data_IF_593479368726
#
_entry.id   IF_593479368726
#
_cell.length_a   1.000
_cell.length_b   1.000
_cell.length_c   1.000
_cell.angle_alpha   90.00
_cell.angle_beta   90.00
_cell.angle_gamma   90.00
#
_symmetry.space_group_name_H-M   'P 1'
#
loop_
_entity.id
_entity.type
_entity.pdbx_description
1 polymer ?
#
# COMPACT_ATOMS: atom_id res chain seq x y z
N UNK A 1 47.20 -2.87 20.90
CA UNK A 1 46.84 -1.96 19.75
C UNK A 1 45.11 -2.21 19.46
N UNK A 2 44.72 -0.88 20.33
CA UNK A 2 43.35 -0.79 20.42
C UNK A 2 42.75 -0.18 18.85
N UNK A 3 42.13 -1.54 18.53
CA UNK A 3 41.36 -1.64 17.27
C UNK A 3 40.71 -0.12 17.12
N UNK A 4 40.57 -0.12 15.63
CA UNK A 4 39.60 1.03 15.79
C UNK A 4 38.35 0.97 15.60
N UNK A 5 37.55 1.41 16.40
CA UNK A 5 36.12 0.98 16.51
C UNK A 5 35.28 1.02 15.46
N UNK A 6 35.39 2.54 14.88
CA UNK A 6 34.90 2.96 13.49
C UNK A 6 34.40 1.63 12.67
N UNK A 7 35.13 0.99 12.33
CA UNK A 7 34.36 -0.19 11.34
C UNK A 7 33.56 -1.02 11.45
N UNK A 8 33.86 -1.56 12.74
CA UNK A 8 33.34 -2.31 13.33
C UNK A 8 32.19 -1.94 14.06
N UNK A 9 31.45 -0.83 14.51
CA UNK A 9 30.18 -0.08 14.69
C UNK A 9 29.89 0.27 13.08
N UNK A 10 30.80 0.79 12.19
CA UNK A 10 29.76 1.17 10.89
C UNK A 10 29.60 -0.32 10.04
N UNK A 11 29.71 -1.37 10.31
CA UNK A 11 29.34 -2.75 9.92
C UNK A 11 28.24 -3.37 10.80
N UNK A 12 27.93 -3.23 11.99
CA UNK A 12 27.46 -3.43 12.85
C UNK A 12 25.93 -2.49 12.75
N UNK A 13 25.79 -1.67 12.31
CA UNK A 13 24.78 -0.69 11.94
C UNK A 13 24.36 -0.82 10.27
N UNK A 14 25.20 -1.23 9.82
CA UNK A 14 24.83 -1.31 8.41
C UNK A 14 24.23 -2.83 8.09
N UNK A 15 24.62 -3.67 9.02
CA UNK A 15 23.92 -5.38 9.43
C UNK A 15 22.59 -4.74 9.50
N UNK A 16 21.92 -3.91 10.10
CA UNK A 16 20.59 -3.37 9.88
C UNK A 16 19.70 -3.57 9.16
N UNK A 17 20.09 -3.64 8.21
CA UNK A 17 19.88 -3.13 6.87
C UNK A 17 19.79 -3.60 5.60
N UNK A 18 18.72 -3.70 4.77
CA UNK A 18 18.99 -5.14 3.63
C UNK A 18 20.09 -5.01 2.66
N UNK A 19 21.24 -3.99 2.53
CA UNK A 19 22.05 -3.92 2.14
C UNK A 19 23.11 -2.64 2.32
N UNK A 20 24.71 -2.83 2.11
CA UNK A 20 25.36 -1.98 2.43
C UNK A 20 24.93 -0.28 1.16
N UNK A 21 24.57 -1.50 -0.02
CA UNK A 21 23.89 -0.61 -1.40
C UNK A 21 23.12 0.14 -0.99
N UNK A 22 21.69 -0.25 -0.20
CA UNK A 22 20.46 0.75 0.28
C UNK A 22 20.86 1.94 0.80
N UNK A 23 22.01 1.46 1.88
CA UNK A 23 22.65 2.49 3.08
C UNK A 23 22.87 3.99 2.01
N UNK A 24 23.99 3.68 1.48
CA UNK A 24 24.65 4.74 0.97
C UNK A 24 23.53 5.53 -0.25
N UNK A 25 22.76 4.65 -0.75
CA UNK A 25 21.89 5.40 -1.61
C UNK A 25 21.26 6.87 -0.74
N UNK A 26 20.66 6.11 0.28
CA UNK A 26 19.87 6.92 1.51
C UNK A 26 21.38 7.99 2.14
N UNK A 27 22.00 7.93 2.52
CA UNK A 27 23.18 8.60 3.01
C UNK A 27 23.56 9.86 1.80
N UNK A 28 23.75 8.77 0.56
CA UNK A 28 24.27 10.07 -0.54
C UNK A 28 25.78 9.96 -0.37
N UNK A 29 26.30 9.03 -0.12
CA UNK A 29 27.48 8.51 -0.61
C UNK A 29 27.90 7.68 -1.04
N UNK A 30 29.11 7.76 -1.73
CA UNK A 30 29.56 6.97 -3.06
C UNK A 30 29.85 5.44 -1.96
N UNK A 31 29.25 4.48 -3.04
CA UNK A 31 29.91 3.25 -2.17
C UNK A 31 31.17 2.46 -2.19
N UNK A 32 32.01 3.00 -3.14
CA UNK A 32 33.25 2.50 -3.33
C UNK A 32 34.15 3.44 -1.86
N UNK A 33 33.51 4.86 -1.60
CA UNK A 33 34.06 5.71 -0.83
C UNK A 33 33.32 5.24 0.51
N UNK A 34 32.71 4.58 1.10
CA UNK A 34 31.78 4.00 2.08
C UNK A 34 32.44 2.69 2.58
N UNK A 35 33.12 2.05 1.30
CA UNK A 35 33.61 0.51 2.00
C UNK A 35 34.87 0.71 2.33
N UNK A 36 35.42 1.63 1.79
CA UNK A 36 37.03 2.25 2.66
C UNK A 36 36.59 2.57 3.85
N UNK A 37 35.67 3.00 4.26
CA UNK A 37 35.31 2.83 5.83
C UNK A 37 35.30 2.37 6.28
N UNK A 38 34.14 1.47 6.11
CA UNK A 38 34.28 -0.03 6.59
C UNK A 38 35.46 -1.26 6.66
N UNK A 39 36.12 -0.67 5.61
CA UNK A 39 37.44 -1.66 5.81
C UNK A 39 38.57 -0.66 6.60
N UNK A 40 38.25 0.51 7.25
CA UNK A 40 38.94 1.26 8.13
C UNK A 40 40.38 2.05 7.38
N UNK A 41 40.35 1.78 6.11
CA UNK A 41 41.12 2.41 5.23
C UNK A 41 41.51 3.59 5.02
N UNK A 42 39.95 4.25 5.46
CA UNK A 42 40.40 6.24 5.09
C UNK A 42 39.38 6.01 6.41
N UNK A 43 38.92 7.54 6.76
CA UNK A 43 38.17 8.13 8.07
C UNK A 43 36.94 9.17 7.12
N UNK A 44 36.05 8.72 7.66
CA UNK A 44 35.11 9.93 6.84
C UNK A 44 35.38 11.29 7.01
N UNK A 45 35.13 11.98 5.92
CA UNK A 45 35.58 13.61 6.13
C UNK A 45 34.18 14.22 7.32
N UNK A 46 34.20 15.42 8.22
CA UNK A 46 33.35 16.10 9.37
C UNK A 46 32.27 15.80 8.65
N UNK A 47 31.88 16.25 6.88
CA UNK A 47 30.82 16.17 6.47
C UNK A 47 29.65 14.92 6.33
N UNK A 48 30.74 14.16 5.80
CA UNK A 48 30.33 12.65 5.59
C UNK A 48 30.21 12.02 6.92
N UNK A 49 31.03 12.20 7.66
CA UNK A 49 30.51 12.00 9.66
C UNK A 49 29.07 12.22 9.87
N UNK A 50 29.17 13.87 9.48
CA UNK A 50 27.71 14.16 9.96
C UNK A 50 26.58 13.42 9.55
N UNK A 51 26.65 13.55 7.97
CA UNK A 51 25.53 12.39 7.09
C UNK A 51 25.24 11.10 7.55
N UNK A 52 26.42 9.56 8.16
CA UNK A 52 26.77 9.05 8.58
C UNK A 52 26.01 9.20 10.22
N UNK A 53 26.41 9.95 10.69
CA UNK A 53 25.76 10.08 12.26
C UNK A 53 24.31 10.34 12.12
N UNK A 54 23.79 11.58 11.58
CA UNK A 54 22.37 11.64 11.14
C UNK A 54 21.68 10.51 10.69
N UNK A 55 21.97 9.76 9.59
CA UNK A 55 21.09 8.66 9.20
C UNK A 55 21.10 7.18 10.24
N UNK A 56 21.78 7.26 11.33
CA UNK A 56 21.93 6.14 11.86
C UNK A 56 21.35 6.69 13.65
N UNK A 57 21.39 7.86 13.30
CA UNK A 57 20.11 7.96 14.75
C UNK A 57 21.74 8.61 15.73
N UNK A 58 23.09 8.42 15.59
CA UNK A 58 24.22 8.76 16.49
C UNK A 58 24.59 9.79 16.79
N UNK A 59 25.63 9.77 17.66
CA UNK A 59 26.57 10.92 17.91
C UNK A 59 27.93 10.30 17.26
N UNK A 60 28.71 11.44 16.66
CA UNK A 60 30.60 10.89 16.71
C UNK A 60 30.63 10.12 17.54
N UNK A 61 30.56 10.69 18.59
CA UNK A 61 31.47 10.21 19.73
C UNK A 61 30.81 8.79 20.27
N UNK A 62 29.16 8.75 20.38
CA UNK A 62 28.83 7.56 20.29
C UNK A 62 29.34 6.22 18.90
N UNK A 63 29.63 6.71 17.96
CA UNK A 63 29.87 5.90 16.91
C UNK A 63 31.41 5.67 16.84
N UNK A 64 31.76 5.99 18.05
CA UNK A 64 33.52 6.13 18.51
C UNK A 64 33.66 5.45 19.25
N UNK A 65 32.83 4.79 20.14
CA UNK A 65 32.43 4.54 21.34
C UNK A 65 33.10 2.93 20.86
N UNK A 66 33.57 1.84 22.31
CA UNK A 66 33.98 0.71 22.29
C UNK A 66 32.81 -0.15 21.86
N UNK A 67 33.58 -1.12 20.50
CA UNK A 67 32.04 -1.82 19.66
C UNK A 67 31.09 -2.19 20.96
N UNK A 68 31.31 -3.41 21.96
CA UNK A 68 30.46 -3.73 22.70
C UNK A 68 29.21 -3.01 23.47
N UNK A 69 29.81 -1.57 23.72
CA UNK A 69 29.15 -0.31 24.50
C UNK A 69 28.18 -0.08 23.20
N UNK A 70 28.54 0.15 22.32
CA UNK A 70 27.89 0.56 20.81
C UNK A 70 26.53 -0.04 20.48
N UNK A 71 27.28 -1.61 20.40
CA UNK A 71 26.45 -2.51 20.33
C UNK A 71 25.25 -2.70 21.38
N UNK A 72 25.13 -2.73 22.25
CA UNK A 72 24.63 -1.95 23.67
C UNK A 72 23.61 -1.10 23.36
N UNK A 73 23.84 -0.13 23.43
CA UNK A 73 23.34 1.54 22.97
C UNK A 73 22.23 1.61 22.14
N UNK A 74 22.43 0.66 20.96
CA UNK A 74 21.65 0.67 19.83
C UNK A 74 20.70 -0.20 19.64
N UNK A 75 21.19 -1.19 20.76
CA UNK A 75 20.08 -2.31 21.29
C UNK A 75 18.97 -1.95 21.67
N UNK A 76 19.34 -1.22 22.76
CA UNK A 76 18.69 -0.33 23.88
C UNK A 76 17.24 0.38 23.20
N UNK A 77 18.07 1.14 22.42
CA UNK A 77 17.40 2.33 21.32
C UNK A 77 16.21 1.60 20.71
N UNK A 78 16.19 0.63 20.24
CA UNK A 78 15.17 -0.51 19.60
C UNK A 78 14.03 -1.01 20.80
N UNK A 79 14.62 -0.57 22.00
CA UNK A 79 12.61 -0.42 22.02
C UNK A 79 12.21 0.90 21.59
N UNK A 80 10.91 0.34 20.90
CA UNK A 80 10.51 0.69 19.92
C UNK A 80 9.62 2.11 20.01
N UNK A 81 10.77 3.19 20.16
CA UNK A 81 10.44 4.30 20.01
C UNK A 81 10.16 4.94 18.41
N UNK A 82 8.54 5.26 17.99
CA UNK A 82 7.89 5.15 16.33
C UNK A 82 9.38 6.31 16.44
N UNK A 83 9.77 6.22 15.08
CA UNK A 83 10.94 6.76 14.09
C UNK A 83 9.63 7.82 13.80
N UNK A 84 10.31 8.95 14.26
CA UNK A 84 9.14 10.27 13.96
C UNK A 84 9.46 10.28 12.13
N UNK A 85 9.12 9.39 11.20
CA UNK A 85 9.30 9.77 10.20
C UNK A 85 9.01 10.96 9.25
N UNK A 86 10.05 11.98 9.13
CA UNK A 86 10.33 13.03 8.73
C UNK A 86 10.36 12.63 7.11
N UNK A 87 9.38 12.29 6.82
CA UNK A 87 8.45 11.55 5.40
C UNK A 87 7.19 12.53 5.64
N UNK A 88 7.06 14.11 4.56
CA UNK A 88 6.40 14.66 4.41
C UNK A 88 4.62 13.89 4.33
N UNK A 89 4.67 12.81 3.73
CA UNK A 89 3.18 12.24 4.32
C UNK A 89 2.83 11.14 5.44
N UNK A 90 3.93 11.60 6.10
CA UNK A 90 3.70 10.65 7.53
C UNK A 90 2.73 11.82 8.67
N UNK A 91 3.11 12.57 8.50
CA UNK A 91 2.45 13.77 9.24
C UNK A 91 0.55 13.30 8.90
N UNK A 92 0.29 13.72 7.49
CA UNK A 92 -0.89 13.45 6.81
C UNK A 92 -1.45 12.40 6.94
N UNK A 93 -0.85 11.30 6.67
CA UNK A 93 -1.20 9.98 7.13
C UNK A 93 -1.57 9.61 8.45
N UNK A 94 -0.46 9.99 9.43
CA UNK A 94 -0.86 10.24 10.77
C UNK A 94 -2.34 10.78 10.85
N UNK A 95 -2.48 11.85 10.58
CA UNK A 95 -4.03 12.71 10.68
C UNK A 95 -5.03 12.05 10.36
N UNK A 96 -5.47 11.81 8.67
CA UNK A 96 -5.92 11.29 8.55
C UNK A 96 -6.72 9.21 9.03
N UNK A 97 -5.93 8.66 9.42
CA UNK A 97 -5.55 7.83 10.39
C UNK A 97 -5.90 8.01 12.23
N UNK A 98 -5.72 9.18 12.77
CA UNK A 98 -6.14 9.71 14.04
C UNK A 98 -7.79 10.01 13.69
N UNK A 99 -8.17 10.55 12.84
CA UNK A 99 -9.33 11.36 12.98
C UNK A 99 -10.46 9.78 11.99
N UNK A 100 -9.71 8.60 11.30
CA UNK A 100 -10.55 7.88 10.83
C UNK A 100 -11.56 7.04 12.18
N UNK A 101 -12.99 6.93 11.55
CA UNK A 101 -13.07 5.70 12.98
C UNK A 101 -12.85 4.18 12.64
N UNK A 102 -13.05 3.72 13.56
CA UNK A 102 -12.54 2.31 13.13
C UNK A 102 -13.05 1.53 11.83
N UNK A 103 -12.23 0.50 11.23
CA UNK A 103 -12.71 -0.43 10.08
C UNK A 103 -12.60 -1.90 10.58
N UNK A 104 -12.46 -1.71 11.86
CA UNK A 104 -12.63 -3.58 12.34
C UNK A 104 -13.68 -4.59 11.66
N UNK A 105 -14.96 -3.73 11.82
CA UNK A 105 -15.78 -4.95 11.25
C UNK A 105 -16.10 -5.04 10.12
N UNK A 106 -15.60 -4.08 9.33
CA UNK A 106 -15.49 -4.05 7.85
C UNK A 106 -14.20 -5.16 7.01
N UNK A 107 -13.25 -5.51 7.90
CA UNK A 107 -12.15 -6.52 7.97
C UNK A 107 -12.63 -7.43 7.29
N UNK A 108 -12.17 -8.22 6.33
CA UNK A 108 -12.20 -9.15 5.90
C UNK A 108 -12.27 -9.11 4.31
N UNK A 109 -12.63 -10.55 3.20
CA UNK A 109 -12.43 -10.40 1.91
C UNK A 109 -13.90 -9.89 1.24
N UNK A 110 -13.38 -9.73 0.20
CA UNK A 110 -14.44 -9.39 -0.80
C UNK A 110 -14.31 -9.42 -2.07
N UNK A 111 -15.79 -9.74 -2.52
CA UNK A 111 -15.46 -9.75 -4.35
C UNK A 111 -16.00 -8.19 -4.62
N UNK A 112 -15.10 -7.54 -5.73
CA UNK A 112 -15.09 -6.49 -6.14
C UNK A 112 -16.04 -6.27 -7.40
N UNK A 113 -16.82 -5.86 -7.65
CA UNK A 113 -17.80 -5.34 -8.96
C UNK A 113 -17.73 -4.04 -9.80
N UNK A 114 -16.94 -3.62 -10.86
CA UNK A 114 -17.07 -2.55 -11.61
C UNK A 114 -17.39 -3.03 -13.19
N UNK A 115 -17.71 -2.03 -13.96
CA UNK A 115 -17.44 -1.79 -15.37
C UNK A 115 -16.32 -2.03 -15.52
N UNK A 116 -15.67 -2.58 -16.69
CA UNK A 116 -14.09 -2.25 -17.19
C UNK A 116 -13.92 -1.04 -17.84
N UNK A 117 -12.94 -0.12 -17.42
CA UNK A 117 -12.43 0.73 -18.29
C UNK A 117 -11.19 0.20 -19.52
N UNK A 118 -11.30 -0.53 -19.86
CA UNK A 118 -10.68 -0.83 -20.63
C UNK A 118 -11.30 -1.99 -21.69
N UNK A 119 -12.34 -2.29 -21.20
CA UNK A 119 -13.33 -3.22 -22.20
C UNK A 119 -14.61 -2.69 -21.90
N UNK A 120 -14.89 -2.09 -23.07
CA UNK A 120 -16.65 -1.36 -22.39
C UNK A 120 -17.30 -2.41 -22.61
N UNK A 121 -18.25 -2.17 -21.85
CA UNK A 121 -19.55 -3.38 -22.03
C UNK A 121 -19.19 -4.75 -21.05
N UNK A 122 -17.81 -5.13 -20.47
CA UNK A 122 -17.71 -5.96 -19.69
C UNK A 122 -17.62 -5.53 -17.98
N UNK A 123 -18.20 -6.56 -17.08
CA UNK A 123 -17.65 -6.42 -15.69
C UNK A 123 -16.46 -7.34 -15.19
N UNK A 124 -15.68 -6.52 -14.55
CA UNK A 124 -14.74 -6.75 -13.63
C UNK A 124 -15.33 -7.65 -12.34
N UNK A 125 -14.97 -8.83 -12.06
CA UNK A 125 -14.48 -9.34 -10.62
C UNK A 125 -13.65 -9.23 -10.11
N UNK A 126 -12.98 -8.69 -9.09
CA UNK A 126 -11.50 -9.06 -8.48
C UNK A 126 -11.74 -9.44 -7.17
N UNK A 127 -10.87 -9.70 -6.32
CA UNK A 127 -10.42 -10.15 -4.81
C UNK A 127 -9.68 -8.94 -4.49
N UNK A 128 -10.52 -8.59 -3.15
CA UNK A 128 -10.00 -7.39 -2.30
C UNK A 128 -9.93 -8.17 -0.65
N UNK A 129 -9.17 -7.39 -0.31
CA UNK A 129 -8.79 -7.74 1.36
C UNK A 129 -8.47 -6.67 1.87
N UNK A 130 -9.36 -6.01 3.09
CA UNK A 130 -8.80 -5.35 4.22
C UNK A 130 -8.83 -6.13 5.28
N UNK A 131 -7.94 -5.36 5.68
CA UNK A 131 -6.88 -5.83 6.90
C UNK A 131 -6.45 -4.98 7.63
N UNK A 132 -6.60 -5.21 9.34
CA UNK A 132 -5.73 -4.14 10.28
C UNK A 132 -4.34 -4.73 10.57
N UNK A 133 -3.81 -3.77 10.54
CA UNK A 133 -2.12 -4.23 10.88
C UNK A 133 -1.31 -2.68 11.34
N UNK A 134 -0.69 -3.20 12.32
CA UNK A 134 -0.10 -1.51 13.30
C UNK A 134 -0.90 -0.34 13.17
N UNK A 135 -2.45 -0.53 13.72
CA UNK A 135 -3.38 0.91 13.90
C UNK A 135 -3.70 1.37 12.75
N UNK A 136 -3.52 0.70 11.26
CA UNK A 136 -3.70 0.95 10.19
C UNK A 136 -5.00 0.14 9.65
N UNK A 137 -5.60 0.73 7.97
CA UNK A 137 -6.37 -0.18 7.46
C UNK A 137 -5.73 -0.30 6.53
N UNK A 138 -5.46 -1.93 5.88
CA UNK A 138 -4.32 -1.99 4.71
C UNK A 138 -5.26 -2.64 3.62
N UNK A 139 -5.48 -2.15 2.49
CA UNK A 139 -6.41 -2.56 1.43
C UNK A 139 -5.47 -3.19 0.52
N UNK A 140 -6.12 -4.91 -0.22
CA UNK A 140 -5.27 -5.28 -0.87
C UNK A 140 -6.09 -5.62 -1.85
N UNK A 141 -6.19 -5.98 -3.35
CA UNK A 141 -6.30 -6.20 -4.53
C UNK A 141 -6.19 -6.77 -5.84
N UNK A 142 -6.78 -8.10 -5.92
CA UNK A 142 -6.07 -8.84 -7.56
C UNK A 142 -6.82 -8.75 -8.63
N UNK A 143 -6.97 -8.32 -9.50
CA UNK A 143 -7.64 -8.62 -11.06
C UNK A 143 -6.80 -9.17 -11.48
N UNK A 144 -8.10 -10.54 -12.46
CA UNK A 144 -7.52 -11.36 -13.06
C UNK A 144 -8.01 -11.14 -13.92
N UNK A 145 -7.46 -10.89 -15.50
CA UNK A 145 -8.11 -11.09 -16.69
C UNK A 145 -7.89 -12.07 -17.49
N UNK A 146 -8.64 -12.73 -17.91
CA UNK A 146 -8.55 -14.03 -18.65
C UNK A 146 -8.62 -13.30 -19.77
N UNK A 147 -7.64 -13.53 -20.48
CA UNK A 147 -7.13 -13.39 -22.03
C UNK A 147 -7.60 -14.16 -22.62
N UNK A 148 -8.05 -13.76 -24.38
CA UNK A 148 -8.76 -14.71 -25.10
C UNK A 148 -8.30 -16.13 -25.04
N UNK A 149 -8.88 -17.32 -25.59
CA UNK A 149 -9.03 -18.55 -25.17
C UNK A 149 -7.36 -19.30 -25.51
N UNK A 150 -6.34 -18.52 -26.16
CA UNK A 150 -5.25 -18.79 -25.99
C UNK A 150 -3.95 -17.75 -25.46
N UNK A 151 -4.48 -16.93 -24.25
CA UNK A 151 -3.97 -15.49 -24.12
C UNK A 151 -3.58 -15.99 -22.90
N UNK A 152 -1.58 -15.03 -22.26
CA UNK A 152 -1.43 -15.52 -21.22
C UNK A 152 -2.59 -14.58 -19.89
N UNK A 153 -3.05 -15.33 -19.21
CA UNK A 153 -3.56 -14.47 -18.20
C UNK A 153 -2.54 -13.25 -17.27
N UNK A 154 -2.93 -11.80 -17.63
CA UNK A 154 -2.73 -10.84 -16.69
C UNK A 154 -3.21 -10.97 -14.99
N UNK A 155 -2.52 -10.63 -14.38
CA UNK A 155 -2.69 -10.27 -13.03
C UNK A 155 -2.06 -8.97 -12.64
N UNK A 156 -3.17 -7.99 -12.09
CA UNK A 156 -2.68 -6.63 -11.60
C UNK A 156 -3.23 -6.72 -10.36
N UNK A 157 -1.92 -6.62 -9.31
CA UNK A 157 -2.04 -6.09 -7.70
C UNK A 157 -2.09 -4.89 -8.12
N UNK A 158 -2.64 -4.39 -6.83
CA UNK A 158 -3.22 -3.13 -6.21
C UNK A 158 -3.12 -3.25 -4.50
N UNK A 159 -1.97 -2.12 -4.06
CA UNK A 159 -1.94 -1.98 -2.19
C UNK A 159 -2.67 -0.58 -2.20
N UNK A 160 -3.29 -0.45 -1.16
CA UNK A 160 -3.72 0.60 -0.59
C UNK A 160 -4.07 1.08 0.98
N UNK A 161 -4.95 1.66 1.21
CA UNK A 161 -5.30 2.03 2.26
C UNK A 161 -6.65 2.52 2.68
N UNK A 162 -7.30 2.21 3.43
CA UNK A 162 -8.58 2.75 3.78
C UNK A 162 -8.83 3.28 4.86
N UNK A 163 -9.95 4.32 5.07
CA UNK A 163 -10.01 5.31 6.38
C UNK A 163 -11.75 5.29 6.00
N UNK A 164 -12.11 5.42 7.36
CA UNK A 164 -13.53 5.92 7.85
C UNK A 164 -13.33 7.27 8.21
N UNK A 165 -13.75 8.39 7.37
CA UNK A 165 -13.83 9.41 7.46
C UNK A 165 -14.77 10.50 6.70
N UNK A 166 -15.60 11.35 7.56
CA UNK A 166 -16.90 11.52 6.63
C UNK A 166 -17.84 11.16 6.03
N UNK A 167 -18.19 10.33 7.45
CA UNK A 167 -19.23 9.09 6.89
C UNK A 167 -18.87 8.29 6.32
N UNK A 168 -18.11 7.89 5.70
CA UNK A 168 -17.82 7.11 4.40
C UNK A 168 -16.86 6.16 4.33
N UNK A 169 -16.66 5.57 3.77
CA UNK A 169 -15.49 4.84 3.65
C UNK A 169 -14.57 5.07 2.60
N UNK A 170 -13.70 5.39 2.77
CA UNK A 170 -12.61 6.08 1.75
C UNK A 170 -11.18 4.99 1.07
N UNK A 171 -11.15 4.37 0.10
CA UNK A 171 -10.18 3.24 -0.47
C UNK A 171 -8.95 4.20 -1.33
N UNK A 172 -7.71 4.67 -0.96
CA UNK A 172 -7.03 5.00 -2.20
C UNK A 172 -5.99 3.99 -2.00
N UNK A 173 -5.79 3.15 -3.57
CA UNK A 173 -4.83 2.06 -3.86
C UNK A 173 -3.92 2.42 -5.12
N UNK A 174 -2.88 1.78 -5.44
CA UNK A 174 -2.01 2.14 -6.52
C UNK A 174 -1.43 0.56 -7.02
N UNK A 175 -1.84 0.82 -8.33
CA UNK A 175 -0.92 -0.61 -8.98
C UNK A 175 0.69 -0.73 -8.63
N UNK A 176 1.17 -2.31 -8.19
CA UNK A 176 2.83 -2.59 -7.50
C UNK A 176 3.56 -3.06 -8.65
N UNK A 177 3.12 -3.35 -9.44
CA UNK A 177 4.33 -3.38 -10.33
C UNK A 177 4.93 -2.35 -10.82
N UNK A 178 4.14 -1.03 -11.42
CA UNK A 178 4.48 0.20 -12.48
C UNK A 178 3.97 1.29 -11.53
N UNK A 179 3.41 0.97 -10.71
CA UNK A 179 2.86 2.30 -9.85
C UNK A 179 2.18 3.65 -10.77
N UNK A 180 1.77 2.99 -12.15
CA UNK A 180 1.33 3.60 -12.88
C UNK A 180 -0.53 3.99 -13.18
N UNK A 181 -1.21 3.58 -12.26
CA UNK A 181 -2.36 4.02 -12.04
C UNK A 181 -2.77 4.60 -10.59
N UNK A 182 -3.44 5.31 -9.77
CA UNK A 182 -3.96 5.15 -8.28
C UNK A 182 -5.71 4.96 -8.94
N UNK A 183 -6.41 4.45 -7.88
CA UNK A 183 -8.10 4.26 -8.04
C UNK A 183 -8.56 4.67 -6.32
N UNK A 184 -9.21 5.23 -6.46
CA UNK A 184 -9.94 5.71 -5.55
C UNK A 184 -11.82 5.70 -5.15
N UNK A 185 -11.96 5.16 -4.02
CA UNK A 185 -13.22 4.52 -3.63
C UNK A 185 -14.17 5.04 -2.39
N UNK A 186 -15.25 5.54 -3.02
CA UNK A 186 -16.03 6.38 -1.53
C UNK A 186 -17.35 5.21 -1.62
N UNK A 187 -16.93 4.62 -0.63
CA UNK A 187 -18.21 3.86 -0.38
C UNK A 187 -19.13 4.14 0.95
N UNK A 188 -20.47 3.48 1.05
CA UNK A 188 -21.31 3.94 1.88
C UNK A 188 -20.99 2.60 3.06
N UNK A 189 -20.59 2.85 4.36
CA UNK A 189 -21.19 2.29 5.72
C UNK A 189 -22.23 1.01 5.57
N UNK A 190 -22.42 0.45 6.27
CA UNK A 190 -23.33 -0.44 6.41
C UNK A 190 -23.99 -0.34 7.53
N UNK A 191 -25.30 0.00 7.81
CA UNK A 191 -25.88 0.26 8.76
C UNK A 191 -26.87 -0.82 9.13
N UNK A 192 -26.95 -2.07 8.60
CA UNK A 192 -27.70 -3.29 9.52
C UNK A 192 -26.78 -3.63 10.37
N UNK A 193 -27.20 -5.22 11.13
CA UNK A 193 -25.81 -5.62 12.12
C UNK A 193 -24.68 -6.32 11.20
N UNK A 194 -25.09 -7.19 9.56
CA UNK A 194 -24.12 -7.74 9.16
C UNK A 194 -23.80 -6.67 8.01
N UNK A 195 -22.30 -7.20 7.39
CA UNK A 195 -22.38 -6.73 6.23
C UNK A 195 -22.74 -7.91 4.89
N UNK A 196 -23.93 -7.42 4.26
CA UNK A 196 -23.80 -8.22 2.69
C UNK A 196 -22.98 -7.81 1.61
N UNK A 197 -23.18 -6.48 1.59
CA UNK A 197 -22.29 -5.90 0.50
C UNK A 197 -22.02 -3.95 1.15
N UNK A 198 -21.15 -3.51 0.11
CA UNK A 198 -20.98 -2.26 0.26
C UNK A 198 -20.99 -1.61 -1.03
N UNK A 199 -21.60 -0.28 -1.20
CA UNK A 199 -21.71 0.32 -2.57
C UNK A 199 -20.99 1.48 -2.73
N UNK A 200 -20.76 2.33 -3.80
CA UNK A 200 -20.10 3.43 -3.95
C UNK A 200 -19.42 4.00 -5.07
N UNK A 201 -18.78 4.86 -5.42
CA UNK A 201 -18.22 5.20 -6.91
C UNK A 201 -16.59 4.98 -6.32
N UNK A 202 -16.20 4.84 -7.53
CA UNK A 202 -14.50 4.33 -8.32
C UNK A 202 -14.45 5.00 -9.50
N UNK A 203 -13.23 5.89 -8.86
CA UNK A 203 -12.30 6.23 -10.13
C UNK A 203 -11.01 6.21 -10.39
N UNK A 204 -10.71 6.42 -11.70
CA UNK A 204 -9.26 5.71 -11.90
C UNK A 204 -9.41 6.12 -13.44
N UNK A 205 -7.55 5.27 -14.06
CA UNK A 205 -7.50 5.59 -15.13
C UNK A 205 -7.12 4.03 -15.95
N UNK A 206 -7.86 3.52 -17.17
CA UNK A 206 -7.49 2.54 -17.53
C UNK A 206 -6.21 2.06 -18.11
N UNK A 207 -5.51 0.98 -17.39
CA UNK A 207 -4.07 0.87 -17.60
C UNK A 207 -3.36 0.61 -19.10
N UNK A 208 -4.62 -0.12 -20.37
CA UNK A 208 -4.55 -0.05 -21.59
C UNK A 208 -4.85 0.34 -22.83
N UNK A 209 -6.36 1.64 -22.04
CA UNK A 209 -6.81 2.28 -23.47
C UNK A 209 -7.36 3.79 -23.27
N UNK A 210 -6.34 4.31 -23.73
CA UNK A 210 -6.57 5.67 -23.73
C UNK A 210 -6.71 6.66 -22.81
N UNK A 211 -5.59 6.19 -21.24
CA UNK A 211 -5.88 6.70 -20.36
C UNK A 211 -6.41 7.77 -20.15
N UNK A 212 -7.81 7.69 -19.84
CA UNK A 212 -8.93 9.41 -19.42
C UNK A 212 -9.21 8.49 -18.11
N UNK A 213 -9.92 9.61 -17.51
CA UNK A 213 -9.94 9.33 -15.72
C UNK A 213 -11.67 9.12 -16.57
N UNK A 214 -12.12 7.98 -15.59
CA UNK A 214 -13.14 7.37 -15.33
C UNK A 214 -13.44 6.87 -14.24
N UNK A 215 -14.99 7.19 -13.89
CA UNK A 215 -15.78 7.11 -13.05
C UNK A 215 -16.39 5.72 -13.26
N UNK A 216 -16.75 4.67 -11.83
CA UNK A 216 -18.28 4.20 -12.14
C UNK A 216 -18.69 3.58 -10.63
N UNK A 217 -19.89 3.05 -10.59
CA UNK A 217 -20.22 2.38 -9.20
C UNK A 217 -19.36 1.45 -9.03
N UNK A 218 -19.48 1.16 -7.97
CA UNK A 218 -18.69 -0.31 -7.60
C UNK A 218 -19.36 -1.03 -6.62
N UNK A 219 -19.34 -2.04 -6.50
CA UNK A 219 -19.79 -3.21 -5.20
C UNK A 219 -18.72 -3.81 -5.02
N UNK A 220 -18.86 -4.01 -3.23
CA UNK A 220 -17.94 -5.17 -2.42
C UNK A 220 -19.14 -5.76 -1.78
N UNK A 221 -18.54 -6.79 -2.31
CA UNK A 221 -19.85 -8.37 -2.11
C UNK A 221 -18.88 -8.89 -0.96
N UNK A 222 -19.40 -9.29 0.38
CA UNK A 222 -18.78 -9.55 1.51
C UNK A 222 -18.87 -10.67 1.92
N UNK A 223 -17.57 -11.67 2.26
CA UNK A 223 -17.35 -12.79 1.95
C UNK A 223 -16.84 -13.27 3.36
N UNK A 224 -16.58 -12.71 3.89
CA UNK A 224 -16.43 -12.89 5.30
C UNK A 224 -14.90 -13.31 5.61
N UNK A 225 -14.35 -12.92 7.14
CA UNK A 225 -12.65 -13.29 7.14
C UNK A 225 -11.97 -14.38 6.96
N UNK A 226 -13.12 -15.79 6.89
CA UNK A 226 -12.27 -17.04 6.55
C UNK A 226 -12.77 -17.93 5.30
N UNK A 227 -12.18 -17.35 4.20
CA UNK A 227 -12.02 -17.32 2.76
C UNK A 227 -11.00 -18.29 2.25
N UNK A 228 -10.92 -18.95 1.81
CA UNK A 228 -10.26 -19.80 0.79
C UNK A 228 -9.38 -18.54 -0.32
N UNK A 229 -8.74 -17.76 -0.31
CA UNK A 229 -8.15 -17.15 -1.27
C UNK A 229 -8.30 -17.43 -2.74
N UNK A 230 -7.34 -18.57 -2.55
CA UNK A 230 -7.10 -19.72 -3.67
C UNK A 230 -8.69 -19.70 -4.96
N UNK A 231 -9.32 -20.62 -3.83
CA UNK A 231 -10.75 -20.32 -4.70
C UNK A 231 -11.45 -19.50 -5.06
N UNK A 232 -11.50 -18.07 -4.37
CA UNK A 232 -11.82 -16.47 -4.17
C UNK A 232 -11.28 -16.25 -5.79
N UNK A 233 -9.94 -16.35 -5.75
CA UNK A 233 -9.10 -15.77 -7.52
C UNK A 233 -9.03 -16.41 -8.47
N UNK A 234 -9.92 -17.73 -8.21
CA UNK A 234 -9.94 -18.73 -8.78
C UNK A 234 -11.68 -18.07 -9.83
N UNK A 235 -12.17 -17.15 -9.08
CA UNK A 235 -13.68 -17.05 -9.74
C UNK A 235 -13.46 -15.59 -9.90
N UNK A 236 -12.03 -15.12 -10.11
CA UNK A 236 -12.12 -13.71 -10.75
C UNK A 236 -11.97 -13.70 -12.17
N UNK A 237 -12.32 -12.75 -12.82
CA UNK A 237 -12.07 -12.50 -14.46
C UNK A 237 -12.72 -11.22 -14.82
N UNK A 238 -12.92 -11.48 -15.93
CA UNK A 238 -13.50 -10.13 -16.90
C UNK A 238 -14.89 -11.18 -17.54
N UNK A 239 -15.68 -10.62 -17.33
CA UNK A 239 -17.27 -11.71 -17.36
C UNK A 239 -18.11 -10.43 -18.50
N UNK A 240 -19.35 -10.96 -19.24
CA UNK A 240 -20.41 -10.60 -19.61
C UNK A 240 -21.22 -10.32 -18.82
N UNK A 241 -22.21 -9.52 -18.50
CA UNK A 241 -22.83 -8.72 -17.53
C UNK A 241 -24.07 -10.02 -17.28
N UNK A 242 -24.33 -10.77 -18.48
CA UNK A 242 -25.53 -11.70 -18.75
C UNK A 242 -25.24 -12.94 -17.83
N UNK A 243 -23.84 -13.26 -17.24
CA UNK A 243 -23.22 -14.24 -17.02
C UNK A 243 -22.84 -14.25 -15.55
N UNK A 244 -23.26 -12.50 -14.88
CA UNK A 244 -23.44 -12.37 -13.53
C UNK A 244 -24.79 -12.32 -12.67
N UNK A 245 -24.80 -12.73 -11.69
CA UNK A 245 -26.46 -12.45 -10.67
C UNK A 245 -26.85 -10.91 -11.30
N UNK A 246 -28.38 -11.12 -11.78
CA UNK A 246 -28.50 -9.54 -12.24
C UNK A 246 -28.56 -8.75 -11.01
N UNK A 247 -28.81 -9.28 -9.43
CA UNK A 247 -28.68 -8.46 -8.68
C UNK A 247 -27.47 -7.63 -8.37
N UNK A 248 -26.08 -7.96 -8.76
CA UNK A 248 -24.95 -7.55 -9.04
C UNK A 248 -24.98 -6.18 -10.06
N UNK A 249 -25.59 -7.04 -11.47
CA UNK A 249 -25.16 -6.08 -12.32
C UNK A 249 -26.14 -4.76 -12.36
N UNK A 250 -27.37 -5.00 -11.42
CA UNK A 250 -28.16 -3.77 -11.25
C UNK A 250 -27.76 -2.84 -10.25
N UNK A 251 -26.97 -3.57 -9.63
CA UNK A 251 -25.90 -2.47 -8.55
C UNK A 251 -24.93 -1.61 -8.96
N UNK A 252 -24.29 -2.16 -10.13
CA UNK A 252 -22.97 -1.51 -10.48
C UNK A 252 -23.27 -1.01 -11.75
N UNK A 253 -24.81 -1.26 -12.52
CA UNK A 253 -24.72 -0.73 -13.71
C UNK A 253 -24.85 0.80 -13.86
N UNK A 254 -24.64 2.02 -14.66
CA UNK A 254 -25.66 3.37 -14.80
C UNK A 254 -25.95 3.61 -16.28
N UNK A 255 -27.39 3.31 -15.85
CA UNK A 255 -27.89 3.93 -17.10
C UNK A 255 -28.86 4.78 -17.41
N UNK A 256 -28.46 5.56 -16.06
CA UNK A 256 -29.07 6.87 -16.19
C UNK A 256 -28.62 8.13 -17.10
N UNK A 257 -28.93 9.06 -18.05
CA UNK A 257 -28.68 10.21 -18.07
C UNK A 257 -27.66 10.89 -16.73
N UNK A 258 -26.59 11.45 -16.83
CA UNK A 258 -25.77 12.08 -15.99
C UNK A 258 -26.46 13.08 -15.54
N UNK A 259 -27.44 13.54 -14.24
CA UNK A 259 -28.38 14.58 -14.32
C UNK A 259 -27.76 15.73 -13.54
N UNK A 260 -27.59 16.59 -14.93
CA UNK A 260 -26.91 18.10 -14.43
C UNK A 260 -25.35 17.91 -14.10
N UNK A 261 -24.76 16.64 -15.41
CA UNK A 261 -23.16 16.32 -15.56
C UNK A 261 -22.71 15.53 -13.77
N UNK A 262 -23.41 14.73 -12.90
CA UNK A 262 -22.84 14.20 -11.74
C UNK A 262 -23.19 13.13 -11.77
N UNK A 263 -22.44 12.07 -11.29
CA UNK A 263 -21.93 11.14 -11.64
C UNK A 263 -22.90 10.16 -9.76
N UNK A 264 -23.70 9.75 -9.51
CA UNK A 264 -24.19 9.53 -8.30
C UNK A 264 -24.72 8.20 -8.23
N UNK A 265 -24.18 7.56 -6.82
CA UNK A 265 -25.07 6.34 -6.47
C UNK A 265 -25.91 6.34 -5.19
N UNK A 266 -26.92 5.98 -5.28
CA UNK A 266 -28.05 6.00 -4.59
C UNK A 266 -27.86 3.81 -4.27
N UNK A 267 -27.57 3.73 -2.23
CA UNK A 267 -27.76 2.73 -1.47
C UNK A 267 -29.63 2.45 -1.34
N UNK A 268 -29.29 1.41 -1.57
CA UNK A 268 -30.56 0.42 -1.75
C UNK A 268 -30.85 -0.29 -1.05
#
# INVERSE_FOLDING_TARGET
>A
MTSDPLPANLSYTCSLFPSIAHVCRRIGINRQQFNKYLAGAVRPSRHNMRKICDFFGVTEAELLMETPRFVELISLRRRPVPEVDASPIGPTLKRLNQFSAPLDRYCGAYFRYFFSYSTPGQVIRSFALLTRRDGYYLWKNIERDNGGPNGARDVYKYEGLAFYLGERINVVENECLLSSSVTQMMLYPSYSSGIDYLLGIQTGGPLKRGRKPAASRVLLDYLGQNVDPKRALAQCGTFDPQALDQRIVELVRHDAPLQDSILEVEQL
#
